data_IF_629533142928
#
_entry.id   IF_629533142928
#
_cell.length_a   1.000
_cell.length_b   1.000
_cell.length_c   1.000
_cell.angle_alpha   90.00
_cell.angle_beta   90.00
_cell.angle_gamma   90.00
#
_symmetry.space_group_name_H-M   'P 1'
#
loop_
_entity.id
_entity.type
_entity.pdbx_description
1 polymer ?
#
# COMPACT_ATOMS: atom_id res chain seq x y z
N UNK A 1 17.63 15.38 -4.92
CA UNK A 1 18.76 15.29 -4.86
C UNK A 1 19.60 15.61 -6.35
N UNK A 2 20.96 14.86 -6.39
CA UNK A 2 21.23 14.87 -7.90
C UNK A 2 22.31 13.44 -8.04
N UNK A 3 21.65 12.99 -9.22
CA UNK A 3 22.63 11.71 -9.32
C UNK A 3 23.57 11.53 -10.16
N UNK A 4 24.61 11.06 -10.09
CA UNK A 4 25.82 10.95 -11.11
C UNK A 4 25.62 10.05 -12.54
N UNK A 5 25.78 10.59 -13.37
CA UNK A 5 24.98 9.60 -14.71
C UNK A 5 26.57 8.78 -14.99
N UNK A 6 27.74 9.64 -15.42
CA UNK A 6 28.74 8.77 -15.25
C UNK A 6 30.06 9.59 -14.58
N UNK A 7 31.37 8.58 -14.64
CA UNK A 7 32.58 8.83 -13.56
C UNK A 7 32.35 8.60 -12.21
N UNK A 8 33.69 8.84 -11.78
CA UNK A 8 33.91 8.57 -10.16
C UNK A 8 34.76 9.97 -10.12
N UNK A 9 34.24 10.59 -8.74
CA UNK A 9 34.88 11.52 -7.97
C UNK A 9 35.12 11.47 -6.77
N UNK A 10 36.05 12.03 -5.99
CA UNK A 10 35.89 12.50 -4.49
C UNK A 10 35.05 13.99 -4.57
N UNK A 11 34.41 14.09 -3.56
CA UNK A 11 33.68 15.58 -3.45
C UNK A 11 33.52 15.33 -1.52
N UNK A 12 33.40 16.69 -1.17
CA UNK A 12 33.75 16.90 0.15
C UNK A 12 32.12 17.28 0.73
N UNK A 13 31.50 16.84 1.36
CA UNK A 13 30.40 17.31 1.95
C UNK A 13 30.04 18.52 2.44
N UNK A 14 29.46 19.50 2.20
CA UNK A 14 29.46 20.90 2.74
C UNK A 14 28.16 20.71 3.48
N UNK A 15 26.90 20.52 3.09
CA UNK A 15 25.46 20.18 3.69
C UNK A 15 24.97 19.39 3.85
N UNK A 16 24.12 18.43 4.74
CA UNK A 16 23.45 17.30 5.36
C UNK A 16 21.93 17.64 5.35
N UNK A 17 20.86 16.61 4.65
CA UNK A 17 19.72 17.01 5.30
C UNK A 17 18.95 18.43 4.72
N UNK A 18 18.37 18.70 6.19
CA UNK A 18 17.73 19.85 5.53
C UNK A 18 18.55 20.67 5.22
N UNK A 19 19.72 21.30 5.54
CA UNK A 19 20.64 22.47 5.25
C UNK A 19 20.80 22.87 3.80
N UNK A 20 20.39 21.68 3.21
CA UNK A 20 20.40 21.64 1.40
C UNK A 20 19.55 22.22 1.16
N UNK A 21 19.37 22.77 0.16
CA UNK A 21 18.60 23.25 -1.15
C UNK A 21 17.11 23.00 -1.19
N UNK A 22 17.29 21.56 -1.53
CA UNK A 22 16.58 20.10 -1.66
C UNK A 22 16.35 19.98 -0.46
N UNK A 23 16.71 19.82 0.62
CA UNK A 23 16.41 19.65 1.92
C UNK A 23 15.03 21.29 2.43
N UNK A 24 15.34 22.16 2.47
CA UNK A 24 14.41 23.18 2.26
C UNK A 24 13.37 23.45 1.22
N UNK A 25 13.75 22.81 0.56
CA UNK A 25 12.17 22.82 -0.57
C UNK A 25 11.44 21.80 -0.43
N UNK A 26 12.21 20.61 0.00
CA UNK A 26 11.15 19.41 0.38
C UNK A 26 10.53 19.64 1.56
N UNK A 27 10.61 20.38 2.72
CA UNK A 27 9.91 20.76 3.42
C UNK A 27 8.66 21.60 3.60
N UNK A 28 8.85 22.37 2.60
CA UNK A 28 8.20 23.08 1.96
C UNK A 28 6.67 22.12 1.12
N UNK A 29 7.38 21.30 0.93
CA UNK A 29 6.22 20.26 -0.20
C UNK A 29 5.68 19.34 0.77
N UNK A 30 6.05 18.66 1.64
CA UNK A 30 5.56 17.54 2.73
C UNK A 30 4.11 17.47 3.08
N UNK A 31 3.27 18.62 2.02
CA UNK A 31 1.85 18.36 1.92
C UNK A 31 1.01 17.21 1.18
N UNK A 32 1.89 16.83 0.19
CA UNK A 32 1.87 16.11 -0.70
C UNK A 32 1.43 14.78 -0.35
N UNK A 33 0.61 14.36 0.62
CA UNK A 33 0.10 12.88 0.91
C UNK A 33 -0.83 12.94 -0.01
N UNK A 34 -0.40 11.92 -1.33
CA UNK A 34 -1.93 11.55 -1.93
C UNK A 34 -2.42 10.40 -1.13
N UNK A 35 -3.50 10.57 0.01
CA UNK A 35 -4.18 9.24 -0.09
C UNK A 35 -4.16 7.91 -0.79
N UNK A 36 -3.45 7.26 -0.35
CA UNK A 36 -3.45 5.68 -0.85
C UNK A 36 -4.29 5.12 -1.49
N UNK A 37 -3.80 4.28 -2.43
CA UNK A 37 -4.95 3.35 -2.95
C UNK A 37 -5.66 2.49 -1.80
N UNK A 38 -4.80 2.03 -0.53
CA UNK A 38 -5.48 1.00 0.51
C UNK A 38 -6.22 1.78 1.23
N UNK A 39 -5.70 3.23 1.45
CA UNK A 39 -6.52 4.32 2.41
C UNK A 39 -8.12 4.36 1.77
N UNK A 40 -8.11 4.52 0.01
CA UNK A 40 -9.15 4.56 -0.39
C UNK A 40 -10.45 3.40 -0.03
N UNK A 41 -10.15 2.66 -0.35
CA UNK A 41 -10.06 1.00 -0.37
C UNK A 41 -11.13 0.38 1.26
N UNK A 42 -9.84 1.43 1.99
CA UNK A 42 -10.31 0.89 3.29
C UNK A 42 -11.39 1.97 3.93
N UNK A 43 -11.32 2.90 3.71
CA UNK A 43 -12.93 4.16 3.46
C UNK A 43 -14.06 3.93 3.16
N UNK A 44 -13.93 3.18 1.46
CA UNK A 44 -14.57 2.50 0.85
C UNK A 44 -15.68 1.60 1.96
N UNK A 45 -14.77 0.41 2.54
CA UNK A 45 -15.87 -0.55 3.29
C UNK A 45 -16.14 0.30 4.73
N UNK A 46 -15.85 0.95 5.02
CA UNK A 46 -15.65 1.67 6.28
C UNK A 46 -17.36 2.06 5.99
N UNK A 47 -17.33 3.03 5.29
CA UNK A 47 -18.66 3.76 4.87
C UNK A 47 -19.46 3.13 4.41
N UNK A 48 -19.33 1.75 3.76
CA UNK A 48 -20.34 0.73 3.35
C UNK A 48 -21.08 0.09 4.54
N UNK A 49 -20.12 -0.17 5.58
CA UNK A 49 -20.33 -0.83 6.97
C UNK A 49 -21.19 0.31 7.82
N UNK A 50 -20.64 1.63 7.86
CA UNK A 50 -21.65 2.85 8.67
C UNK A 50 -23.41 3.32 7.86
N UNK A 51 -23.19 3.18 5.89
CA UNK A 51 -24.30 3.12 5.95
C UNK A 51 -25.55 2.03 5.86
N UNK A 52 -24.72 0.82 5.99
CA UNK A 52 -25.77 -0.26 6.15
C UNK A 52 -26.19 -0.07 7.52
N UNK A 53 -25.70 0.28 8.55
CA UNK A 53 -25.90 0.19 9.99
C UNK A 53 -27.35 1.52 9.63
N UNK A 54 -26.87 2.73 9.32
CA UNK A 54 -27.59 3.76 9.68
C UNK A 54 -29.01 3.47 8.57
N UNK A 55 -29.07 2.62 7.61
CA UNK A 55 -30.37 2.00 6.96
C UNK A 55 -30.96 1.02 7.94
N UNK A 56 -30.06 0.05 8.30
CA UNK A 56 -31.05 -1.52 9.66
C UNK A 56 -31.52 -0.13 10.32
N UNK A 57 -31.07 1.14 11.34
CA UNK A 57 -31.72 1.99 12.43
C UNK A 57 -32.87 2.60 11.83
N UNK A 58 -32.97 2.85 10.52
CA UNK A 58 -34.44 4.16 10.24
C UNK A 58 -35.13 2.49 9.97
N UNK A 59 -35.07 1.85 9.22
CA UNK A 59 -36.22 0.49 9.14
C UNK A 59 -35.94 -0.10 10.32
N UNK A 60 -35.45 -0.11 11.46
CA UNK A 60 -35.73 -0.54 12.58
C UNK A 60 -37.13 0.50 13.49
N UNK A 61 -36.34 2.26 13.13
CA UNK A 61 -37.51 2.83 13.87
C UNK A 61 -38.52 2.86 12.79
N UNK A 62 -38.83 2.80 12.00
CA UNK A 62 -39.88 2.32 11.44
C UNK A 62 -41.02 1.46 11.12
N UNK A 63 -40.36 0.36 11.57
CA UNK A 63 -41.40 -0.84 11.64
C UNK A 63 -41.86 -0.87 13.23
N UNK A 64 -40.59 -0.59 14.58
CA UNK A 64 -40.88 -0.14 15.55
C UNK A 64 -41.74 0.20 16.03
N UNK A 65 -42.11 1.93 16.16
CA UNK A 65 -42.85 2.80 16.43
C UNK A 65 -44.57 2.77 15.63
N UNK A 66 -44.58 2.65 14.30
CA UNK A 66 -46.15 2.88 13.41
C UNK A 66 -46.40 1.22 13.50
N UNK A 67 -45.12 0.24 13.33
CA UNK A 67 -46.21 -0.84 13.00
C UNK A 67 -46.18 -1.72 14.55
N UNK A 68 -45.46 -1.73 15.23
CA UNK A 68 -45.54 -2.66 16.34
C UNK A 68 -45.84 -1.97 17.67
N UNK A 69 -45.68 -0.86 17.88
CA UNK A 69 -45.89 0.46 19.37
C UNK A 69 -45.25 -0.03 20.37
N UNK A 70 -44.10 -0.50 20.09
CA UNK A 70 -43.35 -0.74 20.87
C UNK A 70 -42.78 -0.19 22.17
N UNK A 71 -42.18 0.12 23.33
CA UNK A 71 -42.15 1.08 23.95
C UNK A 71 -40.49 1.47 23.38
N UNK A 72 -40.29 3.18 23.64
CA UNK A 72 -39.56 3.89 23.48
C UNK A 72 -37.81 3.15 23.79
N UNK A 73 -37.75 2.64 25.24
CA UNK A 73 -36.66 2.20 25.78
C UNK A 73 -36.34 0.50 25.08
N UNK A 74 -37.23 -0.05 24.30
CA UNK A 74 -36.87 -1.14 24.00
C UNK A 74 -35.92 -0.94 22.66
N UNK A 75 -37.05 0.17 22.15
CA UNK A 75 -36.15 0.56 20.64
C UNK A 75 -34.88 1.20 20.65
N UNK A 76 -34.22 1.92 21.99
CA UNK A 76 -33.35 2.64 22.09
C UNK A 76 -32.20 1.38 22.47
N UNK A 77 -32.29 0.61 22.68
CA UNK A 77 -31.69 -0.95 23.35
C UNK A 77 -31.46 -1.54 22.25
N UNK A 78 -32.26 -1.49 20.91
CA UNK A 78 -31.58 -2.36 19.86
C UNK A 78 -30.78 -1.15 19.26
N UNK A 79 -31.89 0.06 18.59
CA UNK A 79 -30.03 1.10 17.97
C UNK A 79 -28.69 1.12 18.72
N UNK A 80 -29.14 0.44 20.08
CA UNK A 80 -27.79 0.83 20.71
C UNK A 80 -26.43 -0.22 20.40
N UNK A 81 -27.42 -1.43 20.06
CA UNK A 81 -27.04 -3.19 20.08
C UNK A 81 -26.38 -2.84 18.84
N UNK A 82 -26.86 -2.51 17.67
CA UNK A 82 -26.86 -2.50 16.26
C UNK A 82 -25.16 -1.54 15.91
N UNK A 83 -25.25 -0.96 16.62
CA UNK A 83 -24.14 0.68 16.41
C UNK A 83 -22.55 0.21 17.13
N UNK A 84 -23.17 -0.62 18.27
CA UNK A 84 -21.79 -1.06 19.00
C UNK A 84 -21.59 -2.31 18.32
N UNK A 85 -21.96 -3.04 17.49
CA UNK A 85 -22.15 -4.42 16.96
C UNK A 85 -21.38 -4.35 15.65
N UNK A 86 -22.10 -3.51 14.71
CA UNK A 86 -21.75 -2.56 13.31
C UNK A 86 -20.65 -2.09 13.34
N UNK A 87 -20.24 -0.89 13.70
CA UNK A 87 -18.79 -0.09 13.73
C UNK A 87 -17.88 -1.36 13.47
N UNK A 88 -17.19 -1.06 12.16
CA UNK A 88 -16.08 -1.92 12.06
C UNK A 88 -14.20 -1.39 12.56
N UNK A 89 -14.35 -1.03 13.85
CA UNK A 89 -13.42 -0.81 14.46
C UNK A 89 -11.98 -1.30 14.45
N UNK A 90 -12.26 -2.78 14.32
CA UNK A 90 -11.27 -3.75 14.34
C UNK A 90 -10.45 -3.68 12.92
N UNK A 91 -10.97 -3.91 11.76
CA UNK A 91 -10.87 -3.95 10.87
C UNK A 91 -9.55 -3.06 10.33
N UNK A 92 -9.56 -1.45 10.42
CA UNK A 92 -8.02 -0.98 9.54
C UNK A 92 -7.12 -1.80 10.23
N UNK A 93 -7.15 -2.22 12.03
CA UNK A 93 -6.17 -2.81 12.16
C UNK A 93 -5.36 -4.03 12.34
N UNK A 94 -7.08 -4.90 12.28
CA UNK A 94 -6.29 -6.24 11.59
C UNK A 94 -5.78 -6.56 10.31
N UNK A 95 -6.05 -5.64 9.49
CA UNK A 95 -5.75 -5.07 8.06
C UNK A 95 -3.99 -4.81 8.16
N UNK A 96 -3.64 -3.92 8.49
CA UNK A 96 -2.34 -3.43 8.77
C UNK A 96 -1.83 -4.48 9.70
N UNK A 97 -2.03 -5.03 10.53
CA UNK A 97 -0.93 -5.85 10.92
C UNK A 97 -1.15 -7.25 10.69
N UNK A 98 -2.07 -7.88 9.58
CA UNK A 98 -1.67 -8.49 8.31
C UNK A 98 -0.94 -8.25 7.61
N UNK A 99 -0.95 -6.74 6.76
CA UNK A 99 0.14 -6.41 6.06
C UNK A 99 1.62 -6.41 6.45
N UNK A 100 2.16 -5.77 7.92
CA UNK A 100 3.44 -5.70 8.56
C UNK A 100 3.53 -7.33 9.12
N UNK A 101 3.15 -8.28 9.36
CA UNK A 101 3.25 -9.96 8.90
C UNK A 101 3.88 -10.43 7.57
N UNK A 102 2.88 -10.16 6.57
CA UNK A 102 3.21 -10.54 5.37
C UNK A 102 4.34 -9.95 5.04
N UNK A 103 4.80 -8.29 5.21
CA UNK A 103 6.00 -7.46 4.59
C UNK A 103 7.00 -8.99 5.26
N UNK A 104 7.25 -9.18 6.75
CA UNK A 104 7.99 -10.10 7.65
C UNK A 104 8.55 -11.15 6.77
N UNK A 105 6.76 -11.84 6.74
CA UNK A 105 7.39 -12.91 5.52
C UNK A 105 8.14 -13.00 4.29
N UNK A 106 7.94 -12.17 2.90
CA UNK A 106 8.30 -11.64 1.95
C UNK A 106 9.73 -11.37 2.08
N UNK A 107 10.30 -10.45 3.18
CA UNK A 107 11.44 -10.36 3.80
C UNK A 107 12.33 -11.60 4.10
N UNK A 108 11.43 -12.85 4.53
CA UNK A 108 12.08 -13.83 5.04
C UNK A 108 12.40 -14.59 3.80
N UNK A 109 11.70 -14.56 2.51
CA UNK A 109 11.67 -15.04 1.18
C UNK A 109 12.78 -14.07 0.32
N UNK A 110 13.50 -13.47 1.12
CA UNK A 110 14.29 -12.48 0.34
C UNK A 110 13.83 -11.14 -0.62
N UNK A 111 12.33 -10.75 -0.45
CA UNK A 111 11.81 -9.92 -1.48
C UNK A 111 11.63 -8.65 0.03
N UNK A 112 12.21 -7.62 -0.08
CA UNK A 112 11.91 -6.18 0.60
C UNK A 112 10.80 -5.20 0.26
N UNK A 113 9.37 -5.06 0.86
CA UNK A 113 8.97 -4.19 0.99
C UNK A 113 8.58 -3.16 1.64
N UNK A 114 8.98 -1.94 0.34
CA UNK A 114 9.54 -0.54 0.97
C UNK A 114 8.11 0.34 1.35
N UNK A 115 6.94 -0.53 0.79
CA UNK A 115 5.53 0.29 0.78
C UNK A 115 4.49 -1.13 1.22
N UNK A 116 4.04 -0.69 1.96
CA UNK A 116 2.97 -2.03 3.11
C UNK A 116 2.01 -1.86 1.73
N UNK A 117 1.47 -0.90 0.68
CA UNK A 117 0.76 -1.14 0.12
C UNK A 117 1.13 -1.59 -1.38
N UNK A 118 2.33 -2.32 -1.12
CA UNK A 118 3.02 -3.18 -2.72
C UNK A 118 2.40 -4.47 -2.80
N UNK A 119 2.30 -4.66 -1.58
CA UNK A 119 1.73 -6.20 -1.28
C UNK A 119 0.28 -6.12 -1.89
N UNK A 120 -0.53 -5.63 -1.77
CA UNK A 120 -1.77 -5.16 -2.59
C UNK A 120 -1.97 -5.31 -4.10
N UNK A 121 -0.41 -4.36 -4.69
CA UNK A 121 -0.56 -4.28 -6.26
C UNK A 121 -0.17 -4.94 -6.40
N UNK A 122 0.88 -6.40 -5.82
CA UNK A 122 1.91 -7.50 -6.54
C UNK A 122 0.11 -8.23 -6.41
N UNK A 123 -0.45 -8.19 -5.70
CA UNK A 123 -1.50 -9.39 -5.41
C UNK A 123 -2.57 -9.12 -6.86
N UNK A 124 -2.82 -7.90 -7.17
CA UNK A 124 -3.47 -7.84 -8.36
C UNK A 124 -2.91 -7.42 -9.45
N UNK A 125 -1.50 -7.97 -10.00
CA UNK A 125 -0.69 -7.84 -10.94
C UNK A 125 -1.12 -8.66 -12.24
N UNK A 126 -1.61 -8.35 -13.00
CA UNK A 126 -1.84 -9.17 -14.36
C UNK A 126 -0.88 -8.91 -15.04
N UNK A 127 0.30 -8.45 -15.21
CA UNK A 127 1.30 -7.93 -15.94
C UNK A 127 2.41 -7.88 -15.59
N UNK A 128 3.41 -8.50 -15.58
CA UNK A 128 4.70 -8.42 -15.27
C UNK A 128 6.04 -8.25 -16.56
N UNK A 129 6.11 -7.12 -16.68
CA UNK A 129 7.01 -6.69 -17.43
C UNK A 129 8.90 -6.98 -16.61
N UNK A 130 9.34 -7.69 -17.19
CA UNK A 130 10.88 -8.37 -16.68
C UNK A 130 11.76 -7.82 -17.59
N UNK A 131 12.95 -7.28 -16.76
CA UNK A 131 14.55 -7.03 -17.46
C UNK A 131 15.05 -8.15 -17.74
N UNK A 132 15.69 -8.52 -19.22
CA UNK A 132 16.45 -9.59 -19.75
C UNK A 132 17.51 -9.53 -19.01
N UNK A 133 18.45 -8.98 -19.24
CA UNK A 133 19.77 -8.61 -18.59
C UNK A 133 19.93 -8.55 -16.45
N UNK A 134 20.10 -9.40 -15.88
CA UNK A 134 20.70 -8.82 -14.74
C UNK A 134 18.59 -9.67 -14.07
N UNK A 135 17.63 -10.00 -14.41
CA UNK A 135 16.73 -10.57 -13.81
C UNK A 135 16.19 -11.71 -14.37
N UNK A 136 16.86 -12.00 -16.13
CA UNK A 136 16.04 -13.58 -16.40
C UNK A 136 17.31 -14.07 -17.19
N UNK A 137 18.25 -13.25 -17.19
CA UNK A 137 19.83 -13.71 -17.36
C UNK A 137 20.38 -13.46 -16.03
N UNK A 138 21.43 -15.06 -16.15
CA UNK A 138 22.46 -14.77 -14.63
C UNK A 138 23.57 -13.36 -15.09
N UNK A 139 23.21 -12.59 -16.10
CA UNK A 139 24.42 -11.98 -16.38
C UNK A 139 25.74 -12.12 -16.56
N UNK A 140 26.09 -13.48 -16.81
CA UNK A 140 27.13 -14.29 -17.14
C UNK A 140 27.20 -14.10 -18.23
N UNK A 141 27.85 -13.30 -19.03
CA UNK A 141 28.32 -13.80 -20.91
C UNK A 141 29.19 -15.39 -20.76
N UNK A 142 28.65 -16.36 -21.64
CA UNK A 142 29.83 -17.19 -21.54
C UNK A 142 30.01 -17.15 -23.21
N UNK A 143 31.00 -17.36 -23.82
CA UNK A 143 31.19 -17.44 -25.18
C UNK A 143 32.04 -18.67 -25.30
N UNK A 144 31.36 -19.26 -26.04
CA UNK A 144 31.56 -20.82 -26.77
C UNK A 144 32.93 -20.48 -27.91
N UNK A 145 33.83 -21.19 -27.42
CA UNK A 145 34.81 -20.90 -27.84
C UNK A 145 35.04 -21.75 -29.59
N UNK A 146 34.59 -22.78 -29.61
CA UNK A 146 34.11 -23.30 -31.25
C UNK A 146 33.46 -22.90 -32.33
N UNK A 147 32.98 -21.01 -31.90
CA UNK A 147 31.89 -20.59 -32.74
C UNK A 147 32.80 -19.48 -32.79
N UNK A 148 34.21 -19.00 -32.02
CA UNK A 148 35.09 -18.39 -32.63
C UNK A 148 35.98 -17.99 -33.92
N UNK A 149 35.39 -17.52 -35.08
CA UNK A 149 35.78 -17.25 -36.29
C UNK A 149 36.48 -16.14 -35.86
N UNK A 150 38.08 -16.35 -35.54
CA UNK A 150 39.32 -15.47 -36.06
C UNK A 150 39.42 -14.85 -37.60
N UNK A 151 38.73 -13.40 -37.92
CA UNK A 151 39.11 -13.06 -39.16
C UNK A 151 40.20 -12.23 -38.73
N UNK A 152 41.16 -13.13 -39.50
CA UNK A 152 42.30 -12.23 -39.89
C UNK A 152 42.57 -11.19 -40.93
N UNK A 153 42.71 -10.05 -41.14
CA UNK A 153 42.77 -9.05 -41.16
C UNK A 153 44.36 -9.76 -42.52
N UNK A 154 43.80 -9.84 -43.94
CA UNK A 154 44.69 -9.68 -44.79
C UNK A 154 44.42 -8.43 -45.29
#
# INVERSE_FOLDING_TARGET
>A
GSTVKQGEIEAVVIATGVHTFFGKAAHLVDSTNQVGHFQKVLTAIGNFCIVSIAIGMVVEIIVMYPIQHRAYRSGINNLLVLLIGGIPIAMPTVLSVTMAIGSHRLSQQGAITKRMTAIEEMAGMDVLCSDKTGTLTLNKLSVDKNLIEVFARG
#
